data_IF_937294904682
#
_entry.id   IF_937294904682
#
_cell.length_a   1.000
_cell.length_b   1.000
_cell.length_c   1.000
_cell.angle_alpha   90.00
_cell.angle_beta   90.00
_cell.angle_gamma   90.00
#
_symmetry.space_group_name_H-M   'P 1'
#
loop_
_entity.id
_entity.type
_entity.pdbx_description
1 polymer ?
#
# COMPACT_ATOMS: atom_id res chain seq x y z
N UNK A 1 -3.53 -2.67 17.16
CA UNK A 1 -5.98 -2.23 16.96
C UNK A 1 -6.62 -3.17 16.49
N UNK A 2 -7.04 -4.16 16.70
CA UNK A 2 -7.64 -5.37 16.42
C UNK A 2 -9.02 -4.80 15.71
N UNK A 3 -9.79 -5.68 14.86
CA UNK A 3 -10.86 -5.73 14.44
C UNK A 3 -11.85 -5.30 15.35
N UNK A 4 -12.98 -5.16 15.11
CA UNK A 4 -14.54 -5.13 16.12
C UNK A 4 -15.41 -5.47 15.12
N UNK A 5 -16.21 -5.41 16.54
CA UNK A 5 -17.68 -5.50 15.19
C UNK A 5 -18.31 -4.60 14.74
N UNK A 6 -18.66 -5.17 13.23
CA UNK A 6 -19.13 -4.31 12.57
C UNK A 6 -17.69 -4.07 11.08
N UNK A 7 -16.72 -3.95 11.47
CA UNK A 7 -15.58 -3.79 10.89
C UNK A 7 -15.15 -4.95 9.86
N UNK A 8 -15.27 -4.49 8.62
CA UNK A 8 -14.69 -5.00 7.46
C UNK A 8 -13.92 -6.21 7.60
N UNK A 9 -14.39 -7.52 6.79
CA UNK A 9 -13.40 -8.54 7.23
C UNK A 9 -11.96 -8.38 6.07
N UNK A 10 -11.00 -8.43 6.24
CA UNK A 10 -9.60 -8.38 5.09
C UNK A 10 -9.44 -9.69 4.76
N UNK A 11 -9.14 -9.83 3.64
CA UNK A 11 -8.90 -11.17 3.01
C UNK A 11 -7.63 -11.79 3.56
N UNK A 12 -7.29 -13.19 3.95
CA UNK A 12 -5.79 -13.61 4.40
C UNK A 12 -5.13 -13.47 3.50
N UNK A 13 -3.64 -13.48 3.06
CA UNK A 13 -2.74 -13.75 1.86
C UNK A 13 -2.80 -14.62 1.15
N UNK A 14 -2.79 -14.37 0.00
CA UNK A 14 -3.14 -15.23 -1.21
C UNK A 14 -2.28 -16.37 -1.36
N UNK A 15 -2.55 -17.60 -1.19
CA UNK A 15 -1.40 -18.79 -1.44
C UNK A 15 -0.74 -18.39 -2.69
N UNK A 16 0.63 -18.33 -2.92
CA UNK A 16 1.27 -17.98 -3.56
C UNK A 16 1.52 -16.40 -4.20
N UNK A 17 1.10 -15.83 -3.66
CA UNK A 17 1.00 -14.15 -3.17
C UNK A 17 1.28 -13.44 -2.21
N UNK A 18 1.27 -12.21 -2.59
CA UNK A 18 1.78 -11.51 -0.98
C UNK A 18 0.93 -10.99 -0.11
N UNK A 19 1.21 -10.97 1.01
CA UNK A 19 0.08 -10.80 2.04
C UNK A 19 0.37 -8.95 2.59
N UNK A 20 -0.34 -8.06 1.85
CA UNK A 20 -0.42 -6.69 2.58
C UNK A 20 -0.55 -6.57 4.40
N UNK A 21 0.59 -5.34 4.58
CA UNK A 21 0.34 -5.14 5.97
C UNK A 21 0.53 -3.99 6.27
N UNK A 22 -0.02 -3.04 7.24
CA UNK A 22 0.21 -1.60 7.29
C UNK A 22 1.79 -1.86 8.26
N UNK A 23 2.30 -0.71 7.94
CA UNK A 23 3.84 -0.13 8.64
C UNK A 23 3.09 0.49 9.64
N UNK A 24 2.19 1.25 9.60
CA UNK A 24 1.90 2.71 10.29
C UNK A 24 0.35 2.54 10.51
N UNK A 25 -0.17 2.88 11.71
CA UNK A 25 -1.34 3.46 11.67
C UNK A 25 -2.34 4.15 11.41
N UNK A 26 -1.70 5.11 10.55
CA UNK A 26 -2.35 6.27 9.70
C UNK A 26 -2.15 5.33 8.39
N UNK A 27 -1.20 4.75 8.01
CA UNK A 27 -1.63 3.73 6.76
C UNK A 27 -3.31 3.28 6.79
N UNK A 28 -3.58 2.61 8.23
CA UNK A 28 -4.50 1.83 8.40
C UNK A 28 -5.51 2.58 8.17
N UNK A 29 -5.58 3.72 8.54
CA UNK A 29 -6.80 4.37 8.71
C UNK A 29 -7.33 5.12 6.92
N UNK A 30 -5.61 5.74 6.26
CA UNK A 30 -6.04 6.59 5.44
C UNK A 30 -6.39 5.34 4.62
N UNK A 31 -5.96 3.80 4.32
CA UNK A 31 -6.63 2.94 3.78
C UNK A 31 -7.71 2.55 3.43
N UNK A 32 -8.67 2.84 5.06
CA UNK A 32 -10.05 2.52 5.19
C UNK A 32 -10.91 3.65 4.59
N UNK A 33 -10.60 5.39 4.51
CA UNK A 33 -10.77 5.86 4.19
C UNK A 33 -10.93 5.83 2.37
N UNK A 34 -10.27 5.45 1.78
CA UNK A 34 -9.75 4.82 0.44
C UNK A 34 -10.89 4.28 0.27
N UNK A 35 -10.96 3.39 1.01
CA UNK A 35 -12.08 1.82 1.10
C UNK A 35 -13.37 2.21 0.67
N UNK A 36 -13.67 3.26 1.38
CA UNK A 36 -14.92 4.11 1.49
C UNK A 36 -15.31 4.80 0.32
N UNK A 37 -14.19 6.32 -0.03
CA UNK A 37 -14.61 7.02 -0.67
C UNK A 37 -13.94 6.40 -2.51
N UNK A 38 -13.54 5.50 -2.59
CA UNK A 38 -13.21 5.30 -4.01
C UNK A 38 -12.43 3.71 -4.10
N UNK A 39 -13.94 3.34 -4.02
CA UNK A 39 -14.34 1.29 -3.89
C UNK A 39 -13.38 0.84 -4.87
N UNK A 40 -13.62 1.12 -6.21
CA UNK A 40 -13.33 0.29 -7.13
C UNK A 40 -11.45 0.43 -7.32
N UNK A 41 -11.40 1.52 -7.38
CA UNK A 41 -10.21 1.88 -7.59
C UNK A 41 -9.80 1.55 -6.69
N UNK A 42 -9.74 1.42 -5.42
CA UNK A 42 -8.95 0.98 -4.06
C UNK A 42 -9.02 -0.90 -4.27
N UNK A 43 -9.98 -1.44 -5.01
CA UNK A 43 -10.02 -2.75 -6.05
C UNK A 43 -8.86 -2.98 -6.14
N UNK A 44 -8.61 -2.34 -7.15
CA UNK A 44 -7.76 -2.44 -8.52
C UNK A 44 -6.12 -2.27 -7.62
N UNK A 45 -5.91 -1.40 -6.93
CA UNK A 45 -4.51 -1.09 -6.46
C UNK A 45 -4.38 -2.60 -5.30
N UNK A 46 -5.35 -3.08 -4.48
CA UNK A 46 -5.66 -4.24 -3.85
C UNK A 46 -4.54 -5.38 -4.57
N UNK A 47 -5.63 -5.68 -6.10
CA UNK A 47 -4.73 -6.55 -6.77
C UNK A 47 -3.42 -6.35 -7.16
N UNK A 48 -3.06 -4.97 -7.42
CA UNK A 48 -1.61 -5.17 -7.98
C UNK A 48 -1.22 -5.02 -6.78
N UNK A 49 -1.01 -4.66 -5.62
CA UNK A 49 -0.09 -4.87 -4.21
C UNK A 49 -0.29 -6.47 -3.88
N UNK A 50 -0.84 -7.53 -4.12
CA UNK A 50 -0.75 -8.55 -3.72
C UNK A 50 -0.45 -9.54 -4.68
N UNK A 51 -0.77 -8.97 -5.84
CA UNK A 51 -0.04 -9.59 -6.80
C UNK A 51 0.98 -9.78 -7.82
N UNK A 52 1.40 -8.14 -8.26
CA UNK A 52 2.65 -7.74 -8.63
C UNK A 52 2.71 -6.66 -7.75
N UNK A 53 3.44 -6.40 -6.67
CA UNK A 53 3.66 -4.93 -6.41
C UNK A 53 4.99 -4.49 -6.62
N UNK A 54 5.92 -5.49 -7.36
CA UNK A 54 7.11 -4.76 -7.86
C UNK A 54 7.56 -4.73 -9.16
N UNK A 55 6.31 -5.18 -10.08
CA UNK A 55 6.41 -4.56 -11.19
C UNK A 55 5.07 -4.16 -12.23
N UNK A 56 5.42 -3.00 -12.71
CA UNK A 56 4.27 -2.29 -12.98
C UNK A 56 3.70 -2.30 -14.08
N UNK A 57 2.70 -3.09 -13.53
CA UNK A 57 1.45 -3.65 -14.07
C UNK A 57 0.65 -2.30 -14.76
N UNK A 58 0.99 -1.14 -13.62
CA UNK A 58 -0.01 0.08 -14.59
C UNK A 58 0.77 1.03 -14.41
N UNK A 59 1.93 1.20 -15.46
CA UNK A 59 2.52 2.10 -15.11
C UNK A 59 2.49 3.35 -15.09
N UNK A 60 1.05 3.57 -15.53
CA UNK A 60 0.38 5.14 -15.36
C UNK A 60 0.27 5.53 -13.73
N UNK A 61 -0.02 4.50 -13.03
CA UNK A 61 -0.23 4.60 -11.63
C UNK A 61 0.72 4.24 -10.81
N UNK A 62 1.77 3.39 -11.12
CA UNK A 62 2.34 2.61 -10.00
C UNK A 62 3.91 2.68 -10.94
N UNK A 63 4.77 3.44 -9.90
CA UNK A 63 6.22 3.48 -10.10
C UNK A 63 6.94 3.57 -8.63
N UNK A 64 8.23 3.61 -8.75
CA UNK A 64 9.28 3.68 -7.82
C UNK A 64 9.21 5.10 -7.32
N UNK A 65 9.46 5.55 -6.20
CA UNK A 65 9.68 7.15 -5.52
C UNK A 65 11.44 6.68 -6.06
N UNK A 66 11.28 8.77 -5.49
CA UNK A 66 12.83 8.56 -6.14
C UNK A 66 13.42 9.52 -4.65
N UNK A 67 14.54 9.63 -4.76
CA UNK A 67 15.48 10.32 -3.76
C UNK A 67 15.08 10.19 -2.28
N UNK A 68 15.06 11.12 -1.35
CA UNK A 68 15.10 10.51 -0.13
C UNK A 68 13.67 9.29 0.07
N UNK A 69 12.65 9.62 -0.59
CA UNK A 69 12.08 9.09 -1.00
C UNK A 69 12.28 7.36 -0.85
N UNK A 70 12.60 6.60 -2.21
CA UNK A 70 13.24 6.27 -2.65
C UNK A 70 12.81 4.45 -1.61
N UNK A 71 13.46 4.72 -0.87
CA UNK A 71 13.40 3.55 0.26
C UNK A 71 13.21 3.56 1.62
N UNK A 72 12.85 2.65 2.46
CA UNK A 72 12.47 3.24 3.44
C UNK A 72 13.13 1.89 4.11
N UNK A 73 13.40 1.92 5.83
CA UNK A 73 13.61 1.08 6.27
C UNK A 73 12.27 0.02 7.45
N UNK A 74 12.35 -0.98 7.30
CA UNK A 74 11.14 -1.60 8.00
C UNK A 74 11.55 -2.74 8.99
N UNK A 75 11.56 -3.24 10.13
CA UNK A 75 12.19 -3.97 10.42
C UNK A 75 13.47 -4.34 10.62
N UNK A 76 14.20 -3.00 10.32
CA UNK A 76 15.62 -3.32 10.05
C UNK A 76 16.06 -3.82 8.86
N UNK A 77 15.20 -3.78 7.70
CA UNK A 77 15.91 -3.77 6.08
C UNK A 77 15.25 -2.82 5.59
N UNK A 78 16.39 -2.27 4.43
CA UNK A 78 16.31 -1.40 3.81
C UNK A 78 15.60 -1.96 2.71
N UNK A 79 14.20 -1.47 1.99
CA UNK A 79 13.02 -1.61 1.31
C UNK A 79 13.01 -0.57 -0.01
N UNK A 80 12.97 -1.03 -1.04
CA UNK A 80 12.05 -0.22 -2.34
C UNK A 80 11.14 0.40 -1.78
N UNK A 81 10.57 1.50 -1.99
CA UNK A 81 9.19 2.08 -1.78
C UNK A 81 9.01 3.12 -3.18
N UNK A 82 7.58 2.20 -3.38
CA UNK A 82 6.76 2.29 -4.95
C UNK A 82 5.40 3.34 -4.27
N UNK A 83 4.83 3.86 -5.09
CA UNK A 83 3.75 4.56 -5.13
C UNK A 83 2.53 4.07 -5.90
N UNK A 84 1.24 3.78 -5.55
CA UNK A 84 0.10 3.68 -5.94
C UNK A 84 -1.00 4.55 -6.27
N UNK A 85 -1.22 5.31 -7.58
CA UNK A 85 -2.04 6.10 -7.61
C UNK A 85 -3.55 5.78 -7.44
N UNK A 86 -4.31 6.15 -6.42
CA UNK A 86 -5.81 5.64 -6.60
C UNK A 86 -6.39 6.20 -7.29
N UNK A 87 -6.42 7.27 -7.00
CA UNK A 87 -7.14 8.33 -7.83
C UNK A 87 -6.35 9.63 -8.22
N UNK A 88 -6.62 10.79 -8.78
CA UNK A 88 -6.05 11.68 -8.71
C UNK A 88 -5.53 12.74 -7.80
N UNK A 89 -5.91 12.41 -6.55
CA UNK A 89 -5.29 12.82 -5.09
C UNK A 89 -4.73 11.82 -4.32
N UNK A 90 -5.68 10.35 -4.55
CA UNK A 90 -5.23 9.57 -3.57
C UNK A 90 -3.78 8.52 -3.62
N UNK A 91 -3.38 8.27 -2.68
CA UNK A 91 -2.22 7.59 -3.32
C UNK A 91 -1.86 6.19 -2.32
N UNK A 92 -1.18 5.28 -2.44
CA UNK A 92 -0.69 4.39 -1.40
C UNK A 92 0.80 3.90 -1.64
N UNK A 93 1.33 4.13 -0.32
CA UNK A 93 2.98 4.25 -0.66
C UNK A 93 3.09 3.01 -0.10
N UNK A 94 4.09 1.79 -0.20
CA UNK A 94 4.41 0.54 0.04
C UNK A 94 5.54 0.20 -0.37
N UNK A 95 6.53 -1.04 0.63
CA UNK A 95 7.36 -1.29 0.02
C UNK A 95 7.51 -2.97 -0.13
N UNK A 96 7.31 -3.54 -1.24
CA UNK A 96 7.51 -5.15 -1.16
C UNK A 96 8.62 -5.67 -0.45
N UNK A 97 8.32 -6.73 0.24
CA UNK A 97 9.85 -7.16 0.93
C UNK A 97 9.40 -8.96 0.30
N UNK A 98 10.55 -9.06 -1.05
CA UNK A 98 10.45 -10.46 -1.29
C UNK A 98 10.75 -11.48 -0.64
N UNK A 99 11.62 -11.46 0.50
CA UNK A 99 12.09 -12.39 1.78
C UNK A 99 10.43 -12.70 2.14
N UNK A 100 9.74 -12.37 2.58
CA UNK A 100 8.60 -12.90 3.23
C UNK A 100 7.28 -12.59 2.25
N UNK A 101 7.49 -12.37 1.34
CA UNK A 101 6.27 -11.90 0.90
C UNK A 101 5.22 -11.00 1.29
N UNK A 102 6.10 -10.29 1.88
CA UNK A 102 4.74 -9.08 2.46
C UNK A 102 5.27 -7.69 1.84
N UNK A 103 3.78 -7.07 1.52
CA UNK A 103 3.92 -5.71 0.70
C UNK A 103 3.13 -4.67 2.36
N UNK A 104 4.23 -4.03 3.00
CA UNK A 104 4.15 -3.24 3.63
C UNK A 104 3.17 -1.85 3.39
N UNK A 105 2.24 -1.44 3.85
CA UNK A 105 1.55 0.06 3.75
C UNK A 105 2.21 0.67 4.17
N UNK A 106 2.53 1.68 3.80
CA UNK A 106 3.49 2.85 4.62
C UNK A 106 2.50 3.82 4.85
N UNK A 107 1.68 4.66 3.89
CA UNK A 107 0.99 5.53 3.46
C UNK A 107 -0.14 5.09 2.63
N UNK A 108 -1.59 5.87 3.16
CA UNK A 108 -2.58 5.99 2.31
C UNK A 108 -3.23 6.91 2.45
N UNK A 109 -4.43 7.29 1.64
CA UNK A 109 -4.89 7.95 1.73
C UNK A 109 -5.69 8.81 0.54
N UNK A 110 -6.65 9.77 0.83
CA UNK A 110 -6.84 10.35 -0.45
C UNK A 110 -6.23 11.85 -1.19
N UNK A 111 -5.17 12.30 -0.26
CA UNK A 111 -4.52 13.29 -0.83
C UNK A 111 -3.01 12.75 -0.52
N UNK A 112 -2.44 13.61 -0.71
CA UNK A 112 -0.76 13.35 -1.12
C UNK A 112 -0.45 13.07 0.38
N UNK A 113 0.35 12.29 1.04
CA UNK A 113 0.89 12.09 2.08
C UNK A 113 2.08 13.51 2.04
N UNK A 114 2.14 13.71 3.46
CA UNK A 114 3.20 15.18 4.05
C UNK A 114 4.18 14.85 3.91
N UNK A 115 4.92 13.98 4.05
CA UNK A 115 6.36 13.61 3.62
C UNK A 115 6.95 13.94 2.41
N UNK A 116 6.02 14.18 1.61
CA UNK A 116 6.21 14.83 -0.33
C UNK A 116 6.53 15.96 -0.68
N UNK A 117 5.92 16.83 1.07
CA UNK A 117 5.95 18.29 0.74
C UNK A 117 7.53 18.78 1.22
#
# INVERSE_FOLDING_TARGET
MGAKRGDRVAPPGKPGGWEARFATSEAAKGWESLCKTARSNTWEAWIVLTERPAAPVNPARQHRLYGPLAYREIGGKRLDQWQYEVTAGGRIWYCPDPDRWIVWVVAAGPAHPKATE
#
